data_IF_178723664822
#
_entry.id   IF_178723664822
#
_cell.length_a   1.000
_cell.length_b   1.000
_cell.length_c   1.000
_cell.angle_alpha   90.00
_cell.angle_beta   90.00
_cell.angle_gamma   90.00
#
_symmetry.space_group_name_H-M   'P 1'
#
loop_
_entity.id
_entity.type
_entity.pdbx_description
1 polymer ?
#
# COMPACT_ATOMS: atom_id res chain seq x y z
N UNK A 1 63.81 -10.37 2.37
CA UNK A 1 62.79 -10.17 2.91
C UNK A 1 61.56 -10.88 1.42
N UNK A 2 61.06 -11.41 1.20
CA UNK A 2 60.79 -11.00 -0.03
C UNK A 2 58.77 -11.68 0.04
N UNK A 3 58.05 -10.49 0.68
CA UNK A 3 56.90 -10.64 0.86
C UNK A 3 56.06 -10.23 -0.23
N UNK A 4 55.23 -11.87 -0.06
CA UNK A 4 54.11 -11.84 -1.53
C UNK A 4 52.93 -10.67 -1.29
N UNK A 5 53.06 -9.51 -2.09
CA UNK A 5 52.03 -8.76 -2.61
C UNK A 5 51.14 -8.80 -3.12
N UNK A 6 50.53 -10.35 -3.35
CA UNK A 6 49.47 -10.60 -3.50
C UNK A 6 48.31 -11.15 -2.01
N UNK A 7 48.92 -10.79 -1.41
CA UNK A 7 48.15 -11.25 -0.53
C UNK A 7 47.37 -9.46 0.73
N UNK A 8 47.56 -8.70 -0.16
CA UNK A 8 47.39 -7.08 -0.06
C UNK A 8 46.04 -6.92 -1.03
N UNK A 9 46.11 -7.78 -1.83
CA UNK A 9 44.76 -7.25 -2.97
C UNK A 9 43.58 -7.99 -2.61
N UNK A 10 42.77 -6.96 -2.58
CA UNK A 10 41.31 -7.90 -1.47
C UNK A 10 40.95 -8.46 -2.73
N UNK A 11 40.29 -9.70 -2.71
CA UNK A 11 39.08 -10.13 -3.54
C UNK A 11 37.93 -9.66 -3.99
N UNK A 12 38.24 -9.05 -4.89
CA UNK A 12 36.22 -8.18 -5.65
C UNK A 12 35.91 -9.35 -5.52
N UNK A 13 34.65 -9.88 -4.99
CA UNK A 13 33.32 -10.27 -5.58
C UNK A 13 32.53 -9.30 -6.97
N UNK A 14 32.05 -9.67 -7.60
CA UNK A 14 31.57 -9.11 -8.68
C UNK A 14 30.04 -9.75 -8.29
N UNK A 15 29.28 -8.54 -7.77
CA UNK A 15 27.91 -8.75 -7.32
C UNK A 15 26.60 -7.80 -7.85
N UNK A 16 26.88 -7.32 -9.20
CA UNK A 16 26.37 -6.36 -9.72
C UNK A 16 24.95 -6.79 -10.43
N UNK A 17 25.28 -7.69 -10.60
CA UNK A 17 23.86 -8.81 -11.17
C UNK A 17 23.02 -8.69 -9.52
N UNK A 18 23.19 -9.58 -8.75
CA UNK A 18 22.72 -9.97 -7.34
C UNK A 18 22.11 -7.73 -7.06
N UNK A 19 22.73 -7.50 -6.80
CA UNK A 19 22.50 -6.15 -6.40
C UNK A 19 21.69 -5.25 -7.42
N UNK A 20 21.49 -5.39 -8.69
CA UNK A 20 20.24 -4.65 -9.46
C UNK A 20 19.18 -5.74 -9.36
N UNK A 21 19.31 -7.17 -9.38
CA UNK A 21 17.96 -7.53 -8.47
C UNK A 21 17.21 -6.89 -7.38
N UNK A 22 18.13 -7.07 -6.07
CA UNK A 22 17.51 -6.54 -5.28
C UNK A 22 17.40 -4.95 -4.89
N UNK A 23 17.97 -3.92 -6.14
CA UNK A 23 17.21 -2.69 -6.49
C UNK A 23 15.88 -2.85 -6.95
N UNK A 24 15.77 -3.23 -8.45
CA UNK A 24 14.47 -3.61 -8.54
C UNK A 24 13.33 -4.15 -8.21
N UNK A 25 13.64 -5.19 -7.25
CA UNK A 25 12.75 -5.75 -6.31
C UNK A 25 11.83 -4.62 -5.31
N UNK A 26 13.12 -3.78 -5.03
CA UNK A 26 12.94 -2.83 -3.74
C UNK A 26 11.95 -1.80 -4.61
N UNK A 27 12.42 -1.34 -5.74
CA UNK A 27 11.32 0.17 -6.58
C UNK A 27 10.08 -0.75 -6.59
N UNK A 28 9.87 -2.16 -7.28
CA UNK A 28 8.61 -2.71 -7.57
C UNK A 28 8.02 -2.70 -6.46
N UNK A 29 8.36 -3.21 -5.01
CA UNK A 29 7.51 -2.69 -3.89
C UNK A 29 6.81 -1.78 -3.05
N UNK A 30 7.80 -1.00 -3.70
CA UNK A 30 7.70 0.72 -3.10
C UNK A 30 6.55 1.13 -4.21
N UNK A 31 6.56 1.07 -5.93
CA UNK A 31 6.16 1.58 -6.58
C UNK A 31 4.37 1.30 -6.49
N UNK A 32 4.37 -0.41 -6.09
CA UNK A 32 2.87 -0.65 -5.73
C UNK A 32 2.19 -0.38 -4.90
N UNK A 33 2.61 0.46 -3.93
CA UNK A 33 2.47 1.37 -2.79
C UNK A 33 2.03 2.85 -2.55
N UNK A 34 3.07 3.14 -3.02
CA UNK A 34 3.65 4.72 -3.20
C UNK A 34 2.78 5.76 -4.41
N UNK A 35 1.80 5.79 -4.97
CA UNK A 35 1.26 6.09 -6.63
C UNK A 35 -0.28 6.52 -6.19
N UNK A 36 -0.58 6.28 -4.74
CA UNK A 36 -2.07 6.50 -4.57
C UNK A 36 -2.15 7.89 -4.75
N UNK A 37 -2.92 8.62 -5.55
CA UNK A 37 -3.25 10.32 -5.41
C UNK A 37 -3.28 10.21 -3.61
N UNK A 38 -2.89 11.82 -3.30
CA UNK A 38 -3.27 11.99 -2.00
C UNK A 38 -4.64 12.68 -1.65
N UNK A 39 -5.63 12.08 -0.77
CA UNK A 39 -6.56 12.63 -0.61
C UNK A 39 -6.76 13.83 0.10
N UNK A 40 -7.68 14.88 -0.34
CA UNK A 40 -7.13 15.95 0.30
C UNK A 40 -8.90 16.22 0.82
N UNK A 41 -9.19 17.03 1.93
CA UNK A 41 -9.68 16.83 2.71
C UNK A 41 -10.48 18.72 2.75
N UNK A 42 -12.02 18.92 2.58
CA UNK A 42 -12.05 20.04 2.70
C UNK A 42 -12.74 20.47 4.48
N UNK A 43 -12.44 21.56 5.33
CA UNK A 43 -13.29 21.92 6.27
C UNK A 43 -14.84 21.62 6.39
N UNK A 44 -15.54 21.29 7.39
CA UNK A 44 -16.73 20.89 7.37
C UNK A 44 -17.05 19.32 6.51
N UNK A 45 -16.20 18.91 5.86
CA UNK A 45 -16.60 17.37 5.28
C UNK A 45 -17.09 16.40 6.30
N UNK A 46 -17.94 15.77 5.80
CA UNK A 46 -18.71 14.68 6.15
C UNK A 46 -17.50 13.41 5.85
N UNK A 47 -16.95 12.56 7.04
CA UNK A 47 -15.69 11.76 7.26
C UNK A 47 -16.45 10.08 7.70
N UNK A 48 -16.11 9.43 7.53
CA UNK A 48 -16.18 8.26 8.46
C UNK A 48 -14.30 7.98 8.93
N UNK A 49 -14.10 7.88 10.24
CA UNK A 49 -13.03 7.88 11.08
C UNK A 49 -12.67 6.42 11.57
N UNK A 50 -11.56 6.48 11.58
CA UNK A 50 -11.01 4.80 12.16
C UNK A 50 -10.24 5.32 13.50
N UNK A 51 -11.08 4.52 14.58
CA UNK A 51 -10.84 4.51 16.26
C UNK A 51 -9.50 3.75 15.92
N UNK A 52 -8.17 4.48 16.78
CA UNK A 52 -7.22 3.42 17.03
C UNK A 52 -6.89 2.14 17.81
N UNK A 53 -8.13 2.08 18.55
CA UNK A 53 -7.72 0.99 19.93
C UNK A 53 -9.09 -0.26 19.05
N UNK A 54 -9.96 -0.01 18.92
CA UNK A 54 -11.34 -0.69 18.11
C UNK A 54 -11.30 -1.46 16.43
N UNK A 55 -10.69 -0.04 16.18
CA UNK A 55 -10.37 -0.61 14.37
C UNK A 55 -11.88 -0.36 13.54
N UNK A 56 -12.86 0.03 14.67
CA UNK A 56 -13.87 0.30 13.54
C UNK A 56 -14.25 1.59 13.00
N UNK A 57 -15.40 1.51 12.31
CA UNK A 57 -15.25 3.10 11.60
C UNK A 57 -16.64 3.86 12.35
N UNK A 58 -16.13 5.08 12.66
CA UNK A 58 -17.50 5.90 13.67
C UNK A 58 -17.67 7.18 12.12
N UNK A 59 -18.92 8.09 12.32
CA UNK A 59 -18.57 8.60 11.42
C UNK A 59 -18.59 10.37 12.16
N UNK A 60 -17.98 11.51 11.26
CA UNK A 60 -17.06 12.26 11.79
C UNK A 60 -16.96 13.67 11.07
N UNK A 61 -15.92 14.90 11.38
CA UNK A 61 -16.68 16.08 10.56
C UNK A 61 -15.03 16.27 10.73
N UNK A 62 -14.30 16.84 9.32
CA UNK A 62 -13.47 17.42 9.15
C UNK A 62 -13.44 18.91 9.89
N UNK A 63 -12.55 19.26 10.50
CA UNK A 63 -12.63 20.62 11.09
C UNK A 63 -11.55 21.46 10.47
N UNK A 64 -10.35 21.07 10.15
CA UNK A 64 -9.48 22.09 9.87
C UNK A 64 -8.40 21.26 9.32
N UNK A 65 -7.36 21.47 8.52
CA UNK A 65 -6.01 20.65 8.27
C UNK A 65 -4.89 21.46 8.82
N UNK A 66 -3.70 20.54 9.63
CA UNK A 66 -2.96 20.77 10.35
C UNK A 66 -1.80 21.28 9.33
N UNK A 67 -0.79 22.07 10.19
CA UNK A 67 0.83 22.24 9.68
C UNK A 67 1.29 20.86 9.17
N UNK A 68 0.97 19.59 9.33
CA UNK A 68 1.70 18.20 8.75
C UNK A 68 0.77 17.65 7.47
N UNK A 69 1.29 17.25 6.39
CA UNK A 69 0.50 17.58 5.08
C UNK A 69 -0.79 16.74 4.98
N UNK A 70 -0.67 15.62 6.09
CA UNK A 70 -1.48 14.16 5.91
C UNK A 70 -2.33 14.56 7.48
N UNK A 71 -2.22 15.27 8.47
CA UNK A 71 -2.91 15.60 9.31
C UNK A 71 -3.82 16.47 9.11
N UNK A 72 -5.26 15.98 9.83
CA UNK A 72 -6.55 16.68 10.41
C UNK A 72 -6.69 17.01 11.15
N UNK A 73 -7.24 18.45 11.57
CA UNK A 73 -8.15 17.76 13.36
C UNK A 73 -9.70 17.67 12.37
N UNK A 74 -10.30 16.30 12.88
CA UNK A 74 -11.45 16.46 13.19
C UNK A 74 -12.46 15.94 14.46
N UNK A 75 -13.71 16.04 13.96
CA UNK A 75 -14.93 16.02 15.45
C UNK A 75 -15.52 14.62 15.48
N UNK A 76 -15.02 13.85 15.76
CA UNK A 76 -16.17 12.49 16.21
C UNK A 76 -17.98 12.91 16.19
N UNK A 77 -18.57 11.29 16.26
CA UNK A 77 -20.07 11.64 16.50
C UNK A 77 -20.34 11.82 17.93
N UNK A 78 -19.61 11.84 18.63
CA UNK A 78 -19.53 12.01 20.00
C UNK A 78 -19.17 13.86 20.50
N UNK A 79 -18.42 14.17 19.51
CA UNK A 79 -18.07 16.00 19.51
C UNK A 79 -16.86 15.99 20.14
N UNK A 80 -16.33 14.65 19.80
CA UNK A 80 -14.16 14.86 20.70
C UNK A 80 -13.89 15.12 19.43
N UNK A 81 -12.81 16.72 20.09
CA UNK A 81 -11.78 16.62 18.92
C UNK A 81 -10.73 15.78 18.65
N UNK A 82 -9.80 15.44 17.87
CA UNK A 82 -8.87 14.77 17.93
C UNK A 82 -8.17 15.16 16.39
N UNK A 83 -6.56 14.42 16.72
CA UNK A 83 -5.90 14.52 15.46
C UNK A 83 -5.93 13.15 14.67
N UNK A 84 -6.04 12.97 13.46
CA UNK A 84 -5.86 12.10 12.74
C UNK A 84 -5.32 12.28 11.15
N UNK A 85 -4.47 10.85 11.09
CA UNK A 85 -3.92 10.91 9.54
C UNK A 85 -5.01 10.58 8.63
N UNK A 86 -5.10 11.25 7.64
CA UNK A 86 -5.32 10.69 5.88
C UNK A 86 -5.74 9.21 5.91
N UNK A 87 -4.87 7.95 6.18
CA UNK A 87 -5.13 6.87 6.13
C UNK A 87 -5.76 6.48 7.07
N UNK A 88 -5.96 7.11 8.57
CA UNK A 88 -7.52 7.03 9.13
C UNK A 88 -9.14 7.62 9.07
N UNK A 89 -8.91 8.22 7.90
CA UNK A 89 -10.08 9.30 7.14
C UNK A 89 -10.54 8.69 5.73
N UNK A 90 -11.97 8.33 5.64
CA UNK A 90 -12.22 7.75 4.45
C UNK A 90 -13.67 9.00 4.44
N UNK A 91 -12.69 9.36 2.72
CA UNK A 91 -14.06 10.25 1.74
C UNK A 91 -16.12 9.30 1.92
N UNK A 92 -17.42 10.24 2.07
CA UNK A 92 -18.44 9.90 2.52
C UNK A 92 -18.75 10.98 1.36
N UNK A 93 -20.31 10.55 0.82
CA UNK A 93 -20.94 11.44 0.01
C UNK A 93 -22.06 11.49 1.51
N UNK A 94 -22.56 10.78 1.35
CA UNK A 94 -23.74 10.81 2.37
C UNK A 94 -23.17 9.22 3.32
N UNK A 95 -23.84 9.50 4.50
CA UNK A 95 -23.82 8.57 5.98
C UNK A 95 -24.04 7.26 5.59
N UNK A 96 -25.29 7.09 4.97
CA UNK A 96 -25.93 6.19 4.23
C UNK A 96 -25.66 4.73 3.59
N UNK A 97 -24.78 4.94 2.65
CA UNK A 97 -23.80 3.90 2.18
C UNK A 97 -22.81 3.09 3.42
N UNK A 98 -22.91 3.03 4.58
CA UNK A 98 -22.51 2.39 5.64
C UNK A 98 -22.77 1.70 6.44
N UNK A 99 -24.55 1.21 6.95
CA UNK A 99 -25.62 0.88 7.52
C UNK A 99 -25.41 -1.06 6.94
N UNK A 100 -24.78 -1.52 5.95
CA UNK A 100 -24.77 -2.56 5.06
C UNK A 100 -23.57 -3.44 4.67
N UNK A 101 -22.64 -2.58 5.61
CA UNK A 101 -21.21 -3.45 6.14
C UNK A 101 -21.45 -4.89 6.69
N UNK A 102 -21.98 -5.54 5.94
CA UNK A 102 -22.17 -7.01 6.57
C UNK A 102 -20.38 -7.92 6.08
N UNK A 103 -20.61 -8.30 7.82
CA UNK A 103 -18.72 -9.37 7.78
C UNK A 103 -18.48 -9.99 7.30
N UNK A 104 -19.45 -10.52 6.43
CA UNK A 104 -19.39 -11.59 5.37
C UNK A 104 -18.78 -11.08 3.93
N UNK A 105 -19.06 -9.51 3.09
CA UNK A 105 -18.08 -8.84 1.94
C UNK A 105 -16.41 -9.15 2.11
N UNK A 106 -16.09 -8.80 3.28
CA UNK A 106 -14.62 -8.82 3.55
C UNK A 106 -14.16 -9.94 3.10
N UNK A 107 -14.53 -11.41 3.34
CA UNK A 107 -14.21 -12.51 2.94
C UNK A 107 -14.36 -12.52 1.25
N UNK A 108 -15.81 -12.08 1.11
CA UNK A 108 -15.81 -12.06 -0.85
C UNK A 108 -14.98 -11.42 -1.77
N UNK A 109 -13.92 -10.18 -0.96
CA UNK A 109 -13.28 -9.16 -1.72
C UNK A 109 -11.76 -9.99 -1.74
N UNK A 110 -11.58 -10.51 -0.19
CA UNK A 110 -9.86 -11.49 -0.34
C UNK A 110 -10.08 -12.45 -0.93
N UNK A 111 -10.97 -13.50 -1.50
CA UNK A 111 -11.16 -14.43 -2.45
C UNK A 111 -10.86 -13.94 -3.54
N UNK A 112 -11.76 -13.27 -4.29
CA UNK A 112 -11.41 -12.57 -5.55
C UNK A 112 -10.37 -11.95 -6.03
N UNK A 113 -9.61 -10.96 -4.72
CA UNK A 113 -8.28 -10.83 -5.04
C UNK A 113 -7.15 -12.25 -5.32
N UNK A 114 -7.53 -13.22 -4.59
CA UNK A 114 -6.89 -14.28 -4.81
C UNK A 114 -6.86 -15.21 -6.21
N UNK A 115 -8.20 -15.02 -6.71
CA UNK A 115 -8.73 -15.49 -7.93
C UNK A 115 -7.78 -14.82 -9.15
N UNK A 116 -7.87 -13.53 -8.97
CA UNK A 116 -7.26 -12.55 -9.65
C UNK A 116 -5.98 -13.05 -9.48
N UNK A 117 -5.03 -13.18 -8.87
CA UNK A 117 -3.29 -13.68 -8.98
C UNK A 117 -3.78 -14.76 -10.13
N UNK A 118 -4.21 -15.77 -9.57
CA UNK A 118 -3.94 -16.98 -10.15
C UNK A 118 -4.19 -17.04 -11.43
N UNK A 119 -4.99 -16.05 -12.28
CA UNK A 119 -5.24 -15.95 -13.39
C UNK A 119 -3.96 -15.26 -14.29
N UNK A 120 -3.69 -14.31 -13.50
CA UNK A 120 -2.31 -13.26 -13.88
C UNK A 120 -1.26 -13.90 -13.82
N UNK A 121 -1.15 -15.25 -13.06
CA UNK A 121 0.69 -16.02 -13.02
C UNK A 121 -0.01 -17.44 -14.22
N UNK A 122 -1.09 -17.83 -14.58
CA UNK A 122 -1.40 -18.61 -15.43
C UNK A 122 -1.07 -17.98 -17.01
N UNK A 123 -2.01 -17.04 -17.16
CA UNK A 123 -1.46 -16.18 -18.23
C UNK A 123 0.23 -16.00 -18.76
N UNK A 124 0.91 -15.66 -17.50
CA UNK A 124 2.54 -15.37 -17.82
C UNK A 124 2.76 -17.15 -18.07
N UNK A 125 2.65 -18.35 -17.65
CA UNK A 125 3.01 -19.41 -17.42
C UNK A 125 2.44 -19.66 -19.33
N UNK A 126 1.11 -19.36 -19.69
CA UNK A 126 1.12 -19.60 -21.06
C UNK A 126 1.72 -18.94 -21.89
N UNK A 127 2.43 -18.19 -22.04
CA UNK A 127 3.07 -16.44 -23.05
C UNK A 127 4.86 -17.72 -22.64
N UNK A 128 5.50 -17.82 -21.69
CA UNK A 128 6.72 -18.77 -21.75
C UNK A 128 6.60 -20.01 -22.56
N UNK A 129 5.50 -20.61 -22.22
CA UNK A 129 4.70 -21.96 -22.52
C UNK A 129 5.20 -21.72 -24.45
N UNK A 130 4.54 -20.95 -25.45
CA UNK A 130 4.47 -20.68 -26.35
C UNK A 130 5.62 -19.83 -26.95
N UNK A 131 6.30 -19.05 -26.11
CA UNK A 131 8.12 -18.80 -26.64
C UNK A 131 8.71 -19.98 -26.54
N UNK A 132 8.60 -20.98 -25.80
CA UNK A 132 9.59 -21.93 -26.26
C UNK A 132 9.04 -22.99 -27.05
N UNK A 133 7.81 -23.20 -27.56
CA UNK A 133 7.61 -23.84 -28.74
C UNK A 133 8.13 -23.03 -30.07
N UNK A 134 8.70 -21.85 -29.92
CA UNK A 134 9.06 -21.02 -31.22
C UNK A 134 9.96 -21.12 -31.86
N UNK A 135 11.10 -21.56 -31.07
CA UNK A 135 12.55 -21.61 -31.19
C UNK A 135 13.22 -23.30 -31.20
N UNK A 136 12.59 -24.41 -32.22
CA UNK A 136 12.94 -25.25 -32.94
C UNK A 136 12.78 -24.84 -34.28
#
# INVERSE_FOLDING_TARGET
>A
NNFNKDIFIPKTVDCTTEMKKIRDNKAKWYNRNAGKEEIEFLPGSKVLLQDKFTKKWSKGIIVEKTIFPRSYIVKDDKGKLMRRNTHFIKKVIEYNDFDSFDEENVKTIRENKDVDKIEDNKEKEEKVINNFKFTI
#
